data_IF_708534791806
#
_entry.id   IF_708534791806
#
_cell.length_a   1.000
_cell.length_b   1.000
_cell.length_c   1.000
_cell.angle_alpha   90.00
_cell.angle_beta   90.00
_cell.angle_gamma   90.00
#
_symmetry.space_group_name_H-M   'P 1'
#
loop_
_entity.id
_entity.type
_entity.pdbx_description
1 polymer ?
#
# COMPACT_ATOMS: atom_id res chain seq x y z
N UNK A 1 -3.98 -46.90 23.81
CA UNK A 1 -3.35 -46.74 22.66
C UNK A 1 -2.17 -46.76 22.96
N UNK A 2 -1.35 -47.85 22.70
CA UNK A 2 0.27 -47.83 23.20
C UNK A 2 0.49 -47.45 21.96
N UNK A 3 1.02 -46.73 21.24
CA UNK A 3 1.22 -46.42 20.26
C UNK A 3 2.92 -46.60 20.15
N UNK A 4 3.09 -47.64 18.89
CA UNK A 4 4.97 -48.58 19.00
C UNK A 4 5.59 -47.55 18.76
N UNK A 5 6.84 -47.37 19.02
CA UNK A 5 8.20 -46.13 19.28
C UNK A 5 8.14 -45.89 17.79
N UNK A 6 7.80 -46.24 16.44
CA UNK A 6 7.77 -45.78 15.76
C UNK A 6 6.63 -44.44 15.36
N UNK A 7 5.19 -45.21 15.80
CA UNK A 7 4.31 -44.15 15.36
C UNK A 7 4.29 -42.87 16.37
N UNK A 8 5.22 -42.52 17.16
CA UNK A 8 5.10 -41.67 17.76
C UNK A 8 6.23 -40.53 17.17
N UNK A 9 7.49 -41.43 16.37
CA UNK A 9 7.90 -40.74 15.50
C UNK A 9 7.90 -39.88 14.01
N UNK A 10 6.95 -40.89 13.38
CA UNK A 10 6.05 -40.44 12.54
C UNK A 10 4.91 -38.85 13.27
N UNK A 11 3.95 -38.85 13.93
CA UNK A 11 3.31 -37.53 14.41
C UNK A 11 4.65 -36.17 14.71
N UNK A 12 5.77 -36.74 15.52
CA UNK A 12 6.49 -35.69 15.12
C UNK A 12 7.27 -35.38 14.18
N UNK A 13 7.43 -35.73 13.13
CA UNK A 13 8.18 -35.57 12.31
C UNK A 13 7.00 -34.94 10.98
N UNK A 14 5.55 -35.69 10.79
CA UNK A 14 4.86 -35.07 10.04
C UNK A 14 4.20 -33.31 10.75
N UNK A 15 4.55 -33.59 12.33
CA UNK A 15 4.43 -31.80 12.95
C UNK A 15 4.75 -30.69 12.26
N UNK A 16 6.31 -31.42 12.67
CA UNK A 16 7.37 -30.60 12.25
C UNK A 16 7.18 -29.60 10.54
N UNK A 17 7.08 -30.61 9.73
CA UNK A 17 6.99 -30.36 8.20
C UNK A 17 5.64 -29.48 8.69
N UNK A 18 4.40 -29.82 9.07
CA UNK A 18 3.31 -28.78 8.60
C UNK A 18 3.69 -27.78 9.36
N UNK A 19 4.16 -26.96 9.87
CA UNK A 19 4.63 -26.04 11.15
C UNK A 19 5.66 -24.94 10.10
N UNK A 20 6.58 -26.39 9.43
CA UNK A 20 7.62 -25.30 8.58
C UNK A 20 6.94 -24.69 7.32
N UNK A 21 5.92 -25.76 6.94
CA UNK A 21 5.56 -25.06 5.24
C UNK A 21 4.88 -23.57 5.88
N UNK A 22 3.89 -24.20 6.94
CA UNK A 22 2.83 -23.04 7.12
C UNK A 22 3.60 -21.51 7.38
N UNK A 23 5.19 -22.08 8.34
CA UNK A 23 5.86 -20.75 8.51
C UNK A 23 6.64 -20.20 7.40
N UNK A 24 7.27 -21.43 6.24
CA UNK A 24 7.41 -20.66 5.25
C UNK A 24 6.34 -19.36 4.28
N UNK A 25 4.86 -19.74 4.18
CA UNK A 25 4.13 -19.38 3.25
C UNK A 25 4.01 -17.77 3.97
N UNK A 26 3.44 -17.91 5.45
CA UNK A 26 3.94 -16.53 5.99
C UNK A 26 4.87 -16.16 5.87
N UNK A 27 6.43 -16.24 5.79
CA UNK A 27 7.43 -15.78 5.73
C UNK A 27 7.51 -14.90 4.15
N UNK A 28 7.33 -15.56 3.39
CA UNK A 28 7.10 -15.54 1.23
C UNK A 28 5.79 -14.15 1.47
N UNK A 29 4.74 -14.06 2.36
CA UNK A 29 3.60 -13.01 1.70
C UNK A 29 4.34 -12.23 2.66
N UNK A 30 5.01 -12.03 3.75
CA UNK A 30 5.37 -11.32 4.37
C UNK A 30 7.24 -10.56 3.82
N UNK A 31 7.15 -11.14 2.63
CA UNK A 31 8.72 -10.90 1.58
C UNK A 31 7.64 -9.66 0.62
N UNK A 32 6.31 -10.35 0.20
CA UNK A 32 6.34 -8.93 -0.62
C UNK A 32 5.75 -7.55 -0.14
N UNK A 33 5.83 -7.39 1.09
CA UNK A 33 5.63 -5.96 1.79
C UNK A 33 7.03 -5.42 1.61
N UNK A 34 7.92 -5.88 1.20
CA UNK A 34 9.37 -4.91 1.12
C UNK A 34 9.52 -4.33 -0.17
N UNK A 35 8.67 -3.51 -0.63
CA UNK A 35 8.19 -2.88 -1.86
C UNK A 35 7.36 -1.48 -1.11
N UNK A 36 6.97 -1.23 -0.04
CA UNK A 36 6.48 0.14 0.49
C UNK A 36 8.05 0.78 0.40
N UNK A 37 8.37 0.91 -0.77
CA UNK A 37 9.40 1.96 -1.33
C UNK A 37 8.77 3.20 -0.85
N UNK A 38 8.89 4.04 0.17
CA UNK A 38 8.94 5.11 0.20
C UNK A 38 9.52 6.25 -0.95
N UNK A 39 8.47 6.51 -1.90
CA UNK A 39 8.98 7.49 -3.28
C UNK A 39 8.77 8.58 -2.46
N UNK A 40 10.20 9.30 -1.89
CA UNK A 40 10.53 10.82 -1.49
C UNK A 40 10.46 11.37 -3.24
N UNK A 41 9.01 11.74 -3.91
CA UNK A 41 9.02 12.91 -4.62
C UNK A 41 9.89 13.91 -3.99
N UNK A 42 11.22 14.55 -4.50
CA UNK A 42 11.46 15.94 -4.90
C UNK A 42 10.65 16.19 -6.23
N UNK A 43 10.20 17.14 -6.48
CA UNK A 43 10.38 17.96 -7.80
C UNK A 43 11.30 18.09 -8.72
N UNK A 44 12.21 17.39 -9.06
CA UNK A 44 13.36 17.84 -9.79
C UNK A 44 13.45 16.22 -10.46
N UNK A 45 13.28 16.36 -12.13
CA UNK A 45 13.71 16.06 -12.89
C UNK A 45 13.74 14.60 -12.91
N UNK A 46 13.22 14.20 -14.23
CA UNK A 46 13.18 12.51 -14.77
C UNK A 46 14.92 12.10 -15.25
N UNK A 47 15.46 11.76 -14.29
CA UNK A 47 16.97 11.04 -14.81
C UNK A 47 16.76 9.12 -14.63
N UNK A 48 16.91 8.86 -16.40
CA UNK A 48 16.66 7.67 -16.46
C UNK A 48 18.44 7.18 -16.33
N UNK A 49 18.98 6.74 -15.48
CA UNK A 49 19.95 5.93 -15.48
C UNK A 49 20.33 5.06 -14.32
N UNK A 50 20.37 3.37 -14.88
CA UNK A 50 21.18 2.49 -14.24
C UNK A 50 21.68 2.50 -12.66
N UNK A 51 21.78 1.54 -11.78
CA UNK A 51 22.06 1.53 -10.61
C UNK A 51 23.64 1.23 -10.14
N UNK A 52 24.23 1.99 -9.87
CA UNK A 52 25.19 2.28 -8.71
C UNK A 52 25.28 3.16 -7.56
N UNK A 53 25.56 3.33 -6.50
CA UNK A 53 24.75 3.48 -5.05
C UNK A 53 25.90 5.10 -4.90
N UNK A 54 25.14 6.66 -5.30
CA UNK A 54 25.80 7.54 -4.97
C UNK A 54 24.79 8.34 -4.13
N UNK A 55 25.45 8.21 -2.91
CA UNK A 55 24.99 9.36 -1.86
C UNK A 55 25.24 10.64 -2.11
N UNK A 56 23.89 11.24 -2.40
CA UNK A 56 24.30 12.73 -2.72
C UNK A 56 22.93 13.69 -1.33
N UNK A 57 24.11 13.82 -0.83
CA UNK A 57 23.30 15.56 0.21
C UNK A 57 23.00 16.47 -0.56
N UNK A 58 21.51 16.70 -0.69
CA UNK A 58 21.00 17.84 -1.91
C UNK A 58 20.79 19.21 -0.19
N UNK A 59 21.43 20.32 -1.16
CA UNK A 59 21.25 21.44 -0.27
C UNK A 59 19.84 22.31 -0.78
N UNK A 60 19.18 22.38 0.07
CA UNK A 60 18.02 23.05 0.32
C UNK A 60 17.95 24.29 -0.72
N UNK A 61 16.34 24.23 -1.99
CA UNK A 61 16.29 25.24 -2.75
C UNK A 61 14.64 25.43 -2.20
N UNK A 62 14.60 26.43 -1.46
CA UNK A 62 12.91 26.98 -1.55
C UNK A 62 12.40 27.30 -2.18
N UNK A 63 11.15 25.82 -2.26
CA UNK A 63 9.82 25.81 -2.38
C UNK A 63 8.76 26.65 -1.35
N UNK A 64 7.81 26.58 -1.57
CA UNK A 64 6.81 27.20 0.12
C UNK A 64 6.52 25.86 0.13
N UNK A 65 7.29 25.47 1.52
CA UNK A 65 7.65 23.95 2.25
C UNK A 65 5.92 23.75 2.99
N UNK A 66 5.15 23.65 1.99
CA UNK A 66 3.53 23.94 2.70
C UNK A 66 3.04 22.31 2.34
N UNK A 67 3.46 21.81 1.45
CA UNK A 67 2.72 20.45 0.91
C UNK A 67 3.85 18.98 1.31
N UNK A 68 3.22 18.42 2.57
CA UNK A 68 4.67 17.38 2.75
C UNK A 68 3.61 15.80 2.22
N UNK A 69 3.73 15.24 1.23
CA UNK A 69 3.27 14.02 0.92
C UNK A 69 3.77 13.10 2.25
N UNK A 70 2.76 12.74 3.10
CA UNK A 70 2.70 11.70 4.25
C UNK A 70 3.08 10.08 3.66
N UNK A 71 2.76 9.79 2.63
CA UNK A 71 2.70 9.23 1.79
C UNK A 71 2.55 8.59 0.46
N UNK A 72 3.51 7.84 -0.14
CA UNK A 72 3.07 7.42 -1.85
C UNK A 72 3.14 5.86 -1.79
N UNK A 73 1.74 5.13 -2.93
CA UNK A 73 2.04 3.78 -3.01
C UNK A 73 1.29 3.67 -4.50
N UNK A 74 2.80 2.97 -5.44
CA UNK A 74 2.16 2.69 -6.86
C UNK A 74 1.57 0.77 -6.94
N UNK A 75 0.19 1.11 -7.87
CA UNK A 75 -0.31 -0.01 -7.91
C UNK A 75 0.78 -0.51 -8.65
N UNK A 76 0.57 -1.91 -8.73
CA UNK A 76 1.39 -3.33 -9.31
C UNK A 76 1.67 -2.94 -10.92
N UNK A 77 0.53 -2.40 -11.45
CA UNK A 77 0.63 -2.18 -13.33
C UNK A 77 1.46 -0.87 -13.74
N UNK A 78 1.81 0.00 -11.91
CA UNK A 78 2.46 1.50 -12.44
C UNK A 78 1.99 2.43 -13.13
N UNK A 79 0.36 2.42 -13.29
CA UNK A 79 -0.57 3.18 -14.00
C UNK A 79 -0.90 4.37 -12.71
N UNK A 80 -1.20 4.10 -11.63
CA UNK A 80 -1.47 4.68 -10.65
C UNK A 80 -0.24 4.79 -9.47
N UNK A 81 -0.56 5.90 -8.55
CA UNK A 81 -0.20 6.54 -7.67
C UNK A 81 -0.34 6.99 -6.62
N UNK A 82 -0.87 6.35 -5.51
CA UNK A 82 -2.02 7.27 -4.49
C UNK A 82 -0.85 7.66 -3.63
N UNK A 83 -1.26 8.36 -3.06
CA UNK A 83 -0.47 9.60 -2.39
C UNK A 83 -1.66 10.34 -1.12
N UNK A 84 -0.83 10.78 0.07
CA UNK A 84 -2.08 11.67 1.08
C UNK A 84 -0.83 12.96 0.93
N UNK A 85 -1.61 14.24 0.81
CA UNK A 85 -0.97 15.52 0.74
C UNK A 85 -1.49 15.39 2.33
N UNK A 86 -0.39 16.16 2.96
CA UNK A 86 -0.89 17.42 4.41
C UNK A 86 -0.65 18.86 4.03
N UNK A 87 -2.29 19.67 3.60
CA UNK A 87 -2.32 21.25 3.67
C UNK A 87 -1.48 21.38 5.01
N UNK A 88 -1.71 21.13 6.05
CA UNK A 88 -0.72 21.78 7.65
C UNK A 88 0.36 20.54 7.61
N UNK A 89 1.31 20.59 7.81
CA UNK A 89 2.00 19.54 8.41
C UNK A 89 2.05 19.50 10.24
N UNK A 90 1.17 19.72 10.42
CA UNK A 90 0.86 19.70 12.29
C UNK A 90 -0.30 18.73 11.91
N UNK A 91 -1.39 19.11 10.89
CA UNK A 91 -2.55 18.29 10.58
C UNK A 91 -2.11 16.45 11.27
N UNK A 92 -3.08 15.97 11.66
CA UNK A 92 -3.42 14.31 11.73
C UNK A 92 -3.62 13.65 10.77
N UNK A 93 -4.33 14.92 9.74
CA UNK A 93 -5.03 13.82 8.46
C UNK A 93 -4.47 14.64 7.38
N UNK A 94 -4.68 13.89 6.68
CA UNK A 94 -4.07 14.37 4.97
C UNK A 94 -5.45 13.98 3.68
N UNK A 95 -5.23 15.00 2.68
CA UNK A 95 -6.17 14.85 1.56
C UNK A 95 -5.81 13.53 0.74
N UNK A 96 -6.53 12.77 0.31
CA UNK A 96 -6.04 10.98 -0.35
C UNK A 96 -6.20 12.10 -1.96
N UNK A 97 -5.20 11.81 -2.31
CA UNK A 97 -5.14 11.44 -4.51
C UNK A 97 -4.73 9.84 -4.93
N UNK A 98 -4.88 10.12 -6.20
CA UNK A 98 -4.46 8.93 -6.81
C UNK A 98 -4.12 9.92 -8.57
N UNK A 99 -2.99 9.63 -8.77
CA UNK A 99 -2.17 10.25 -9.54
C UNK A 99 -1.94 9.32 -10.86
N UNK A 100 -2.93 9.04 -12.41
CA UNK A 100 -3.31 8.49 -13.17
C UNK A 100 -1.51 8.95 -14.76
N UNK A 101 -1.23 8.25 -13.95
CA UNK A 101 0.25 8.42 -15.27
C UNK A 101 -0.04 8.35 -16.86
N UNK A 102 -0.86 7.80 -17.55
CA UNK A 102 -0.84 8.22 -18.71
C UNK A 102 -2.07 9.34 -19.37
N UNK A 103 -2.93 9.69 -18.11
CA UNK A 103 -3.18 10.96 -18.40
C UNK A 103 -2.37 12.05 -17.57
N UNK A 104 -1.75 12.26 -16.87
CA UNK A 104 -1.08 12.99 -16.48
C UNK A 104 -2.05 14.10 -15.25
N UNK A 105 -2.67 13.18 -14.84
CA UNK A 105 -4.00 13.94 -13.51
C UNK A 105 -3.95 13.06 -12.54
N UNK A 106 -4.13 14.23 -11.18
CA UNK A 106 -4.40 13.69 -9.99
C UNK A 106 -5.84 13.70 -9.92
N UNK A 107 -6.50 12.66 -9.68
CA UNK A 107 -8.01 12.76 -9.18
C UNK A 107 -8.17 12.88 -7.64
N UNK A 108 -9.05 13.28 -6.83
CA UNK A 108 -9.37 13.15 -5.69
C UNK A 108 -10.13 11.88 -4.96
N UNK A 109 -9.39 11.17 -4.14
CA UNK A 109 -9.90 9.99 -3.77
C UNK A 109 -11.36 10.16 -2.88
N UNK A 110 -12.70 9.32 -3.18
CA UNK A 110 -14.09 9.86 -2.93
C UNK A 110 -14.13 8.63 -2.48
N UNK A 111 -15.06 8.58 -1.66
CA UNK A 111 -15.85 7.14 -0.90
C UNK A 111 -17.51 8.29 -0.80
N UNK A 112 -17.92 7.01 -1.43
CA UNK A 112 -19.78 7.68 -1.57
C UNK A 112 -19.77 8.85 -1.83
N UNK A 113 -18.97 9.11 -2.81
CA UNK A 113 -18.98 10.76 -4.01
C UNK A 113 -18.63 11.72 -2.80
N UNK A 114 -17.79 11.78 -1.60
CA UNK A 114 -17.30 12.69 -0.53
C UNK A 114 -15.93 12.58 -0.84
N UNK A 115 -14.94 13.85 -1.07
CA UNK A 115 -13.37 13.57 -0.61
C UNK A 115 -13.07 13.06 0.75
N UNK A 116 -12.28 11.64 0.65
CA UNK A 116 -11.58 11.02 1.54
C UNK A 116 -10.59 12.00 2.42
N UNK A 117 -10.46 11.70 3.38
CA UNK A 117 -9.23 12.41 4.59
C UNK A 117 -9.15 11.00 5.37
N UNK A 118 -7.67 10.70 5.53
CA UNK A 118 -6.98 10.15 6.16
C UNK A 118 -5.91 10.33 7.72
N UNK A 119 -6.55 9.92 8.44
CA UNK A 119 -5.77 9.97 9.41
C UNK A 119 -4.39 9.37 9.17
N UNK A 120 -3.11 9.79 9.50
CA UNK A 120 -1.78 9.34 9.22
C UNK A 120 -1.69 7.91 9.82
N UNK A 121 -2.09 7.64 11.16
CA UNK A 121 -1.97 6.00 11.06
C UNK A 121 -2.57 5.52 10.48
N UNK A 122 -3.94 5.74 9.67
CA UNK A 122 -4.92 4.74 8.97
C UNK A 122 -4.03 4.76 7.33
N UNK A 123 -3.18 5.69 7.34
CA UNK A 123 -2.06 5.49 5.64
C UNK A 123 -1.49 4.27 5.88
N UNK A 124 -1.12 3.96 6.91
CA UNK A 124 -0.79 2.11 6.94
C UNK A 124 -1.27 1.11 6.35
N UNK A 125 -2.91 1.29 6.28
CA UNK A 125 -4.13 0.31 5.88
C UNK A 125 -4.05 0.26 4.33
N UNK A 126 -3.42 1.26 3.70
CA UNK A 126 -3.77 1.69 2.37
C UNK A 126 -2.47 0.27 1.72
N UNK A 127 -3.11 -0.10 0.07
CA UNK A 127 -2.27 -1.00 -0.55
C UNK A 127 -3.04 -1.63 -1.46
N UNK A 128 -1.94 -1.62 -2.11
CA UNK A 128 -2.67 -2.00 -3.72
C UNK A 128 -2.32 -4.30 -3.63
N UNK A 129 -3.64 -4.29 -4.23
CA UNK A 129 -3.88 -5.59 -4.57
C UNK A 129 -4.77 -5.78 -5.98
N UNK A 130 -4.47 -6.76 -7.14
CA UNK A 130 -4.61 -6.63 -8.48
C UNK A 130 -4.77 -5.79 -9.12
N UNK A 131 -4.13 -3.93 -9.04
CA UNK A 131 -4.59 -3.03 -8.81
C UNK A 131 -6.08 -2.36 -8.45
N UNK A 132 -6.87 -3.01 -7.46
CA UNK A 132 -7.51 -2.77 -6.55
C UNK A 132 -6.99 -1.99 -5.36
N UNK A 133 -7.35 -0.28 -5.65
CA UNK A 133 -7.06 0.09 -3.91
C UNK A 133 -7.69 -0.17 -3.11
N UNK A 134 -6.78 -0.51 -1.80
CA UNK A 134 -7.75 -1.39 -0.48
C UNK A 134 -6.98 0.08 0.62
N UNK A 135 -8.27 0.44 1.64
CA UNK A 135 -8.07 1.28 3.02
C UNK A 135 -9.04 0.65 3.38
N UNK A 136 -7.83 -0.02 4.40
CA UNK A 136 -8.81 -1.23 5.42
C UNK A 136 -9.98 -1.98 4.47
N UNK A 137 -11.00 -2.11 5.32
CA UNK A 137 -12.40 -2.34 4.78
C UNK A 137 -12.78 -1.93 3.20
N UNK A 138 -12.44 -0.59 2.74
CA UNK A 138 -13.01 0.03 1.80
C UNK A 138 -11.98 -0.29 0.58
N UNK A 139 -12.50 -0.74 -0.70
CA UNK A 139 -11.92 -0.79 -1.99
C UNK A 139 -12.27 0.13 -2.59
N UNK A 140 -11.39 0.02 -4.05
CA UNK A 140 -11.98 1.09 -5.37
C UNK A 140 -13.03 0.05 -6.10
N UNK A 141 -13.96 0.94 -6.26
CA UNK A 141 -15.01 0.03 -7.43
C UNK A 141 -14.81 -0.18 -8.44
N UNK A 142 -13.62 0.09 -9.30
CA UNK A 142 -13.05 0.41 -10.82
C UNK A 142 -11.26 -0.36 -10.38
N UNK A 143 -11.03 -0.93 -11.80
CA UNK A 143 -9.55 -0.55 -12.00
C UNK A 143 -8.86 -0.14 -12.86
N UNK A 144 -9.94 0.85 -13.42
CA UNK A 144 -9.57 1.46 -14.33
C UNK A 144 -10.04 3.90 -13.90
N UNK A 145 -10.76 3.56 -12.47
CA UNK A 145 -10.81 4.55 -11.60
C UNK A 145 -11.19 4.31 -10.29
N UNK A 146 -9.70 3.95 -9.86
CA UNK A 146 -9.14 3.10 -8.54
C UNK A 146 -9.84 4.37 -7.51
N UNK A 147 -9.63 6.16 -8.14
CA UNK A 147 -9.89 6.92 -6.84
C UNK A 147 -11.79 6.96 -6.07
N UNK A 148 -12.43 6.16 -6.73
CA UNK A 148 -14.01 5.87 -6.74
C UNK A 148 -13.66 5.12 -5.47
N UNK A 149 -14.09 4.75 -4.30
CA UNK A 149 -13.93 3.61 -3.23
C UNK A 149 -15.23 3.20 -2.88
N UNK A 150 -15.65 2.32 -2.91
CA UNK A 150 -17.14 2.07 -1.48
C UNK A 150 -16.60 1.01 -0.76
N UNK A 151 -16.98 1.17 0.13
CA UNK A 151 -17.67 0.38 1.80
C UNK A 151 -18.42 -0.84 1.26
N UNK A 152 -17.81 -2.16 1.71
CA UNK A 152 -18.19 -3.52 1.82
C UNK A 152 -18.34 -4.28 2.75
N UNK A 153 -18.34 -3.45 3.93
CA UNK A 153 -18.71 -3.71 5.24
C UNK A 153 -20.31 -3.96 5.42
N UNK A 154 -20.97 -3.03 4.51
CA UNK A 154 -22.48 -3.09 4.31
C UNK A 154 -23.08 -4.49 3.63
N UNK A 155 -23.55 -5.31 4.51
CA UNK A 155 -24.95 -6.51 3.52
C UNK A 155 -25.53 -5.44 2.73
N UNK A 156 -25.50 -5.70 0.91
CA UNK A 156 -26.82 -5.38 0.41
C UNK A 156 -27.81 -6.49 0.97
N UNK A 157 -28.79 -6.07 1.51
CA UNK A 157 -30.00 -6.16 1.91
C UNK A 157 -30.66 -5.92 0.81
N UNK A 158 -30.74 -7.69 -0.37
CA UNK A 158 -32.06 -7.92 -1.20
C UNK A 158 -33.31 -7.98 -0.93
N UNK A 159 -34.10 -6.78 -0.74
CA UNK A 159 -35.55 -6.81 -0.71
C UNK A 159 -36.12 -7.82 -2.15
#
# INVERSE_FOLDING_TARGET
>A
MEGTKNERTVVIITSYIIGFVTGFILLNDYSEIKNSGTVIYSDQQVITQNPEPVSQNITNNSQPDYLQKAHALVSQDGNFIFYCEKINPTDDFCQSYIYQKNTNTAHEVLISNSPMTLKEDTVALVGWSDNILTIGTIKSAHLTEPWLLVDTSTPIDLE
#
